data_IF_126676853760
#
_entry.id   IF_126676853760
#
_cell.length_a   1.000
_cell.length_b   1.000
_cell.length_c   1.000
_cell.angle_alpha   90.00
_cell.angle_beta   90.00
_cell.angle_gamma   90.00
#
_symmetry.space_group_name_H-M   'P 1'
#
loop_
_entity.id
_entity.type
_entity.pdbx_description
1 polymer ?
#
# COMPACT_ATOMS: atom_id res chain seq x y z
N UNK A 1 19.99 -10.54 -27.81
CA UNK A 1 20.42 -9.91 -26.46
C UNK A 1 19.28 -8.91 -25.53
N UNK A 2 17.93 -9.35 -25.00
CA UNK A 2 16.65 -8.17 -24.66
C UNK A 2 16.00 -8.38 -23.47
N UNK A 3 17.36 -9.07 -22.46
CA UNK A 3 16.70 -9.60 -21.02
C UNK A 3 17.27 -8.76 -19.75
N UNK A 4 18.20 -7.36 -20.10
CA UNK A 4 18.34 -6.80 -18.60
C UNK A 4 17.77 -6.22 -18.18
N UNK A 5 16.76 -5.25 -19.21
CA UNK A 5 15.51 -4.12 -18.88
C UNK A 5 14.86 -4.78 -18.25
N UNK A 6 13.93 -6.29 -18.54
CA UNK A 6 13.15 -7.40 -18.15
C UNK A 6 13.12 -7.20 -17.02
N UNK A 7 14.35 -8.29 -16.87
CA UNK A 7 14.83 -8.40 -15.33
C UNK A 7 15.19 -7.34 -14.17
N UNK A 8 15.51 -6.21 -14.37
CA UNK A 8 15.21 -4.95 -13.80
C UNK A 8 14.25 -4.58 -13.21
N UNK A 9 13.10 -4.49 -14.23
CA UNK A 9 11.80 -4.21 -13.77
C UNK A 9 11.15 -4.89 -12.97
N UNK A 10 11.34 -6.23 -13.13
CA UNK A 10 11.14 -7.30 -11.96
C UNK A 10 11.23 -7.49 -11.12
N UNK A 11 12.60 -7.21 -10.46
CA UNK A 11 13.14 -7.12 -9.17
C UNK A 11 12.79 -5.92 -8.45
N UNK A 12 12.91 -4.22 -8.95
CA UNK A 12 12.20 -3.26 -8.69
C UNK A 12 10.48 -3.29 -8.30
N UNK A 13 10.01 -3.80 -8.87
CA UNK A 13 8.19 -4.40 -8.78
C UNK A 13 8.72 -5.28 -7.52
N UNK A 14 8.78 -6.59 -7.36
CA UNK A 14 8.98 -7.13 -6.41
C UNK A 14 9.60 -7.17 -5.07
N UNK A 15 10.84 -6.05 -5.38
CA UNK A 15 11.26 -5.61 -3.95
C UNK A 15 10.31 -4.85 -3.41
N UNK A 16 9.33 -3.62 -3.83
CA UNK A 16 8.37 -2.73 -3.44
C UNK A 16 7.27 -3.91 -2.90
N UNK A 17 6.53 -5.04 -3.32
CA UNK A 17 5.43 -6.23 -2.91
C UNK A 17 6.35 -6.56 -1.80
N UNK A 18 7.17 -6.80 -1.49
CA UNK A 18 7.75 -7.72 -0.64
C UNK A 18 8.36 -6.73 0.82
N UNK A 19 8.24 -4.96 0.57
CA UNK A 19 8.56 -4.21 1.41
C UNK A 19 6.85 -4.20 2.07
N UNK A 20 5.95 -4.36 1.11
CA UNK A 20 4.71 -3.61 1.32
C UNK A 20 4.10 -4.85 2.26
N UNK A 21 4.31 -5.97 1.89
CA UNK A 21 3.69 -7.03 3.19
C UNK A 21 4.63 -7.48 3.94
N UNK A 22 6.01 -6.91 3.83
CA UNK A 22 5.92 -6.71 5.83
C UNK A 22 5.51 -5.87 6.29
N UNK A 23 5.57 -4.87 5.76
CA UNK A 23 4.63 -3.45 6.86
C UNK A 23 3.37 -3.96 7.14
N UNK A 24 2.65 -4.58 6.12
CA UNK A 24 1.21 -5.22 6.06
C UNK A 24 1.02 -6.32 7.39
N UNK A 25 2.06 -6.74 7.33
CA UNK A 25 2.37 -8.34 8.32
C UNK A 25 2.46 -7.83 10.12
N UNK A 26 3.36 -6.70 10.12
CA UNK A 26 4.06 -5.91 11.07
C UNK A 26 2.33 -4.84 11.65
N UNK A 27 1.51 -4.30 11.01
CA UNK A 27 0.36 -3.97 10.99
C UNK A 27 -0.79 -4.74 11.76
N UNK A 28 -0.98 -6.06 10.99
CA UNK A 28 -1.58 -7.14 11.48
C UNK A 28 -1.24 -7.77 13.42
N UNK A 29 -0.16 -7.79 13.16
CA UNK A 29 0.27 -8.14 14.58
C UNK A 29 0.05 -7.18 15.80
N UNK A 30 0.19 -5.85 15.50
CA UNK A 30 -0.28 -4.95 15.61
C UNK A 30 -1.79 -4.63 16.74
N UNK A 31 -2.65 -5.44 16.31
CA UNK A 31 -3.81 -5.94 16.32
C UNK A 31 -4.32 -3.99 16.81
N UNK A 32 -4.21 -3.55 15.91
CA UNK A 32 -5.16 -2.08 16.03
C UNK A 32 -5.68 -2.30 14.56
N UNK A 33 -6.08 -3.06 14.33
CA UNK A 33 -6.79 -3.25 12.81
C UNK A 33 -7.72 -2.22 12.72
N UNK A 34 -8.16 -1.51 13.35
CA UNK A 34 -9.53 -0.64 13.27
C UNK A 34 -9.32 0.67 12.51
N UNK A 35 -7.85 0.89 13.02
CA UNK A 35 -7.41 2.61 12.77
C UNK A 35 -6.44 1.88 11.06
N UNK A 36 -6.27 1.18 11.02
CA UNK A 36 -5.45 0.96 9.76
C UNK A 36 -5.87 0.45 9.03
N UNK A 37 -7.19 0.24 8.74
CA UNK A 37 -8.43 0.04 7.48
C UNK A 37 -9.12 1.05 6.81
N UNK A 38 -9.59 2.27 7.68
CA UNK A 38 -9.48 3.28 7.18
C UNK A 38 -8.19 4.29 6.38
N UNK A 39 -7.22 4.44 6.80
CA UNK A 39 -5.98 4.63 6.67
C UNK A 39 -5.77 4.32 5.04
N UNK A 40 -5.55 3.00 5.05
CA UNK A 40 -5.18 2.35 3.69
C UNK A 40 -6.22 2.84 2.67
N UNK A 41 -7.45 2.64 3.10
CA UNK A 41 -8.45 2.86 2.21
C UNK A 41 -8.65 4.23 1.96
N UNK A 42 -7.91 5.63 2.65
CA UNK A 42 -7.38 6.79 2.48
C UNK A 42 -6.38 6.71 1.44
N UNK A 43 -5.35 6.07 1.69
CA UNK A 43 -4.27 6.30 0.53
C UNK A 43 -4.73 5.51 -0.83
N UNK A 44 -5.43 4.15 -0.69
CA UNK A 44 -6.47 4.26 -2.11
C UNK A 44 -6.77 5.39 -2.79
N UNK A 45 -7.72 5.71 -2.11
CA UNK A 45 -8.42 6.86 -2.55
C UNK A 45 -7.39 8.01 -3.45
N UNK A 46 -6.55 8.09 -3.04
CA UNK A 46 -5.55 9.22 -3.31
C UNK A 46 -6.13 10.66 -2.44
N UNK A 47 -6.76 10.32 -1.87
CA UNK A 47 -7.39 11.79 -1.24
C UNK A 47 -6.10 13.07 -0.17
N UNK A 48 -6.33 13.95 0.11
CA UNK A 48 -5.60 15.10 1.09
C UNK A 48 -5.44 14.27 2.55
N UNK A 49 -4.73 13.04 2.76
CA UNK A 49 -4.29 12.49 4.17
C UNK A 49 -3.28 13.19 4.86
N UNK A 50 -3.65 13.80 6.15
CA UNK A 50 -3.16 14.51 6.99
C UNK A 50 -2.64 13.35 8.09
N UNK A 51 -0.82 12.99 7.60
CA UNK A 51 0.02 11.92 7.92
C UNK A 51 0.93 12.14 9.31
N UNK A 52 0.03 13.65 9.46
CA UNK A 52 0.38 14.19 10.89
C UNK A 52 0.44 13.46 12.48
N UNK A 53 -0.29 13.03 12.25
CA UNK A 53 -0.88 11.48 13.52
C UNK A 53 -0.96 10.18 13.09
N UNK A 54 -0.94 9.96 11.59
CA UNK A 54 -0.24 8.45 11.44
C UNK A 54 0.93 7.70 11.89
N UNK A 55 0.80 6.17 12.00
CA UNK A 55 1.88 5.60 11.99
C UNK A 55 3.22 5.63 11.13
N UNK A 56 4.32 5.62 11.45
CA UNK A 56 5.59 5.43 10.09
C UNK A 56 5.04 4.29 9.39
N UNK A 57 4.33 3.02 9.92
CA UNK A 57 3.90 2.02 8.56
C UNK A 57 2.26 2.58 7.76
N UNK A 58 1.85 3.44 8.05
CA UNK A 58 1.27 4.43 7.25
C UNK A 58 1.67 5.28 6.22
N UNK A 59 2.78 5.81 6.41
CA UNK A 59 3.16 6.79 5.99
C UNK A 59 4.16 6.25 4.82
N UNK A 60 5.14 5.10 5.29
CA UNK A 60 5.76 4.66 4.38
C UNK A 60 5.00 3.90 3.07
N UNK A 61 3.37 2.39 3.20
CA UNK A 61 2.73 2.62 2.55
C UNK A 61 2.44 3.14 1.45
N UNK A 62 1.96 4.52 2.10
CA UNK A 62 1.64 5.61 0.91
C UNK A 62 2.69 6.19 0.18
N UNK A 63 4.15 6.51 0.59
CA UNK A 63 5.23 6.58 0.05
C UNK A 63 6.00 5.53 -1.02
N UNK A 64 5.19 4.29 -0.67
CA UNK A 64 5.78 3.12 -1.82
C UNK A 64 4.89 3.37 -2.95
N UNK A 65 3.21 3.45 -2.07
CA UNK A 65 1.77 3.16 -3.52
C UNK A 65 2.92 4.50 -4.28
N UNK A 66 2.78 6.04 -3.78
CA UNK A 66 2.54 7.11 -4.50
C UNK A 66 3.87 7.73 -5.07
N UNK A 67 4.83 7.54 -4.24
CA UNK A 67 6.16 7.80 -4.72
C UNK A 67 7.04 6.77 -4.41
N UNK A 68 7.09 5.79 -5.87
CA UNK A 68 8.30 4.81 -5.93
C UNK A 68 9.60 5.36 -6.28
N UNK A 69 9.64 6.96 -6.73
CA UNK A 69 10.84 7.58 -7.43
C UNK A 69 12.11 8.12 -6.45
N UNK A 70 10.90 8.32 -4.93
CA UNK A 70 11.83 8.23 -3.65
C UNK A 70 13.07 6.88 -3.04
N UNK A 71 12.96 6.07 -3.95
CA UNK A 71 13.36 4.95 -3.44
C UNK A 71 14.23 4.54 -4.61
N UNK A 72 13.87 4.32 -6.23
CA UNK A 72 14.35 4.67 -7.51
C UNK A 72 14.49 5.53 -8.21
N UNK A 73 15.85 6.08 -8.07
CA UNK A 73 16.05 7.09 -9.18
C UNK A 73 15.78 6.88 -10.74
N UNK A 74 15.03 7.67 -11.15
CA UNK A 74 14.91 7.43 -12.86
C UNK A 74 13.77 6.45 -13.14
N UNK A 75 13.18 5.83 -12.03
CA UNK A 75 12.07 4.61 -12.62
C UNK A 75 11.35 4.78 -13.72
N UNK A 76 11.36 4.16 -14.68
CA UNK A 76 11.12 4.06 -15.95
C UNK A 76 9.03 4.29 -15.70
N UNK A 77 8.66 4.75 -16.44
CA UNK A 77 7.23 5.27 -16.30
C UNK A 77 5.94 4.33 -15.80
N UNK A 78 6.75 2.99 -17.00
CA UNK A 78 5.90 1.74 -17.23
C UNK A 78 5.59 0.98 -16.09
N UNK A 79 7.34 1.18 -15.27
CA UNK A 79 7.65 0.37 -13.87
C UNK A 79 6.71 0.85 -12.68
N UNK A 80 7.06 2.28 -13.13
CA UNK A 80 6.44 3.30 -11.83
C UNK A 80 4.83 2.59 -12.06
N UNK A 81 3.84 2.39 -13.07
CA UNK A 81 2.49 2.12 -13.18
C UNK A 81 2.14 0.46 -12.92
N UNK A 82 3.26 0.06 -12.56
CA UNK A 82 2.77 -1.56 -12.26
C UNK A 82 2.63 -1.69 -11.21
N UNK A 83 4.32 -1.20 -10.16
CA UNK A 83 4.35 -0.62 -9.33
C UNK A 83 3.34 -0.58 -8.21
N UNK A 84 2.15 0.57 -8.70
CA UNK A 84 1.12 1.15 -8.46
C UNK A 84 -0.02 0.58 -8.27
N UNK A 85 -0.02 -0.36 -9.70
CA UNK A 85 -0.93 -1.89 -9.82
C UNK A 85 -0.99 -2.83 -8.65
N UNK A 86 0.25 -3.31 -9.24
CA UNK A 86 0.39 -4.67 -7.59
C UNK A 86 0.28 -4.13 -6.11
N UNK A 87 0.79 -3.05 -5.85
CA UNK A 87 0.56 -2.94 -4.67
C UNK A 87 -0.58 -2.22 -4.25
N UNK A 88 -1.30 -1.72 -4.88
CA UNK A 88 -3.03 -1.13 -4.67
C UNK A 88 -4.04 -2.67 -4.52
N UNK A 89 -3.44 -3.81 -5.47
CA UNK A 89 -4.34 -4.96 -5.33
C UNK A 89 -3.55 -5.58 -3.51
N UNK A 90 -2.59 -5.81 -3.64
CA UNK A 90 -1.97 -5.94 -2.60
C UNK A 90 -2.80 -5.55 -0.99
N UNK A 91 -2.92 -4.17 -1.04
CA UNK A 91 -3.60 -3.40 -0.24
C UNK A 91 -5.03 -3.82 -0.05
N UNK A 92 -5.96 -4.04 -1.31
CA UNK A 92 -7.14 -4.39 -1.00
C UNK A 92 -7.29 -5.57 -0.98
N UNK A 93 -6.75 -6.35 -1.22
CA UNK A 93 -6.68 -7.79 -0.74
C UNK A 93 -6.47 -8.02 0.67
N UNK A 94 -5.46 -7.45 1.04
CA UNK A 94 -5.62 -7.07 2.57
C UNK A 94 -6.88 -6.44 3.60
N UNK A 95 -6.89 -5.67 3.29
CA UNK A 95 -8.59 -5.13 3.46
C UNK A 95 -9.35 -6.07 3.18
N UNK A 96 -9.90 -6.89 2.59
CA UNK A 96 -10.86 -7.77 2.63
C UNK A 96 -10.49 -9.22 3.29
N UNK A 97 -9.33 -9.36 3.74
CA UNK A 97 -8.60 -10.07 4.37
C UNK A 97 -9.67 -10.23 6.00
N UNK A 98 -8.67 -8.80 5.87
CA UNK A 98 -9.18 -8.18 7.46
C UNK A 98 -10.59 -7.81 7.74
N UNK A 99 -11.26 -7.75 6.77
CA UNK A 99 -12.61 -7.58 6.35
C UNK A 99 -14.15 -9.08 6.70
N UNK A 100 -12.88 -10.16 5.95
CA UNK A 100 -13.91 -11.06 6.37
C UNK A 100 -13.35 -12.05 7.23
N UNK A 101 -12.19 -11.62 7.86
CA UNK A 101 -12.04 -12.25 9.18
C UNK A 101 -12.90 -11.59 10.75
N UNK A 102 -13.25 -10.65 10.73
CA UNK A 102 -13.23 -9.69 11.69
C UNK A 102 -15.09 -9.40 11.95
N UNK A 103 -15.98 -9.77 10.57
CA UNK A 103 -17.24 -8.96 10.84
C UNK A 103 -17.53 -7.76 10.70
N UNK A 104 -18.34 -7.16 9.16
CA UNK A 104 -18.07 -5.99 8.73
C UNK A 104 -17.79 -4.75 9.65
N UNK A 105 -17.62 -4.70 11.10
CA UNK A 105 -17.61 -3.62 12.16
C UNK A 105 -16.46 -3.00 11.85
N UNK A 106 -15.69 -3.88 10.73
CA UNK A 106 -14.25 -2.81 10.86
C UNK A 106 -13.76 -2.47 9.77
N UNK A 107 -14.74 -2.78 8.33
CA UNK A 107 -14.70 -2.28 7.31
C UNK A 107 -16.22 -1.50 7.14
N UNK A 108 -17.21 -0.88 7.99
CA UNK A 108 -17.95 0.17 7.48
C UNK A 108 -17.40 1.19 7.44
N UNK A 109 -17.14 1.85 6.21
CA UNK A 109 -16.29 3.32 5.87
C UNK A 109 -17.20 4.60 7.32
N UNK A 110 -16.34 5.49 7.43
CA UNK A 110 -16.32 6.57 8.15
C UNK A 110 -18.15 7.09 7.50
N UNK A 111 -18.72 7.07 7.78
CA UNK A 111 -19.80 7.89 7.28
C UNK A 111 -19.66 9.33 7.13
N UNK A 112 -19.67 10.01 5.69
CA UNK A 112 -19.11 11.15 5.10
C UNK A 112 -19.78 12.56 5.89
N UNK A 113 -19.36 12.81 7.35
CA UNK A 113 -19.95 13.49 7.84
C UNK A 113 -19.95 14.68 7.33
N UNK A 114 -20.84 15.22 6.38
CA UNK A 114 -21.89 16.01 6.17
C UNK A 114 -21.82 17.39 6.62
#
# INVERSE_FOLDING_TARGET
MHEPKKYKSFIEINTFKVHVQAILNRLKKQNNLTDVVPAINLILDGGPFDFSSSSAEIIALNSLLHHPELYIKNIDPQVKENIYSEIKEILKNFIREVCDVNDDSICAMPAQRV
#
